data_IF_664948899138
#
_entry.id   IF_664948899138
#
_cell.length_a   1.000
_cell.length_b   1.000
_cell.length_c   1.000
_cell.angle_alpha   90.00
_cell.angle_beta   90.00
_cell.angle_gamma   90.00
#
_symmetry.space_group_name_H-M   'P 1'
#
loop_
_entity.id
_entity.type
_entity.pdbx_description
1 polymer ?
#
# COMPACT_ATOMS: atom_id res chain seq x y z
N UNK A 1 -14.82 39.47 13.02
CA UNK A 1 -13.51 38.30 13.05
C UNK A 1 -14.97 37.40 14.06
N UNK A 2 -16.10 37.85 14.40
CA UNK A 2 -17.12 37.08 15.11
C UNK A 2 -18.10 35.91 14.48
N UNK A 3 -18.50 36.45 12.94
CA UNK A 3 -19.16 35.91 12.45
C UNK A 3 -19.13 34.31 11.70
N UNK A 4 -17.46 34.45 11.79
CA UNK A 4 -17.24 32.59 11.18
C UNK A 4 -17.34 31.79 12.38
N UNK A 5 -16.97 32.13 13.63
CA UNK A 5 -16.95 31.40 15.09
C UNK A 5 -18.38 31.21 15.54
N UNK A 6 -19.25 31.90 15.15
CA UNK A 6 -20.91 31.48 15.25
C UNK A 6 -21.45 30.71 14.24
N UNK A 7 -20.69 31.23 13.07
CA UNK A 7 -21.64 29.79 11.98
C UNK A 7 -20.50 28.35 12.18
N UNK A 8 -19.38 28.00 12.64
CA UNK A 8 -19.27 26.95 13.28
C UNK A 8 -19.63 26.55 14.44
N UNK A 9 -19.76 27.44 15.09
CA UNK A 9 -20.38 26.71 16.49
C UNK A 9 -22.01 26.29 16.24
N UNK A 10 -23.03 26.57 15.49
CA UNK A 10 -24.18 26.33 15.01
C UNK A 10 -24.08 25.01 14.45
N UNK A 11 -23.24 24.47 13.41
CA UNK A 11 -22.75 23.15 12.99
C UNK A 11 -22.43 22.17 13.69
N UNK A 12 -21.81 22.46 14.98
CA UNK A 12 -20.84 22.23 15.81
C UNK A 12 -22.34 20.78 16.87
N UNK A 13 -21.83 19.11 16.29
CA UNK A 13 -22.41 18.66 17.35
C UNK A 13 -21.65 17.31 17.87
N UNK A 14 -21.36 17.56 19.27
CA UNK A 14 -20.74 16.79 20.18
C UNK A 14 -20.52 15.42 19.85
N UNK A 15 -21.52 14.36 19.25
CA UNK A 15 -21.80 13.48 18.59
C UNK A 15 -21.51 12.60 17.26
N UNK A 16 -21.47 13.95 16.90
CA UNK A 16 -21.36 13.74 15.12
C UNK A 16 -19.94 14.38 15.11
N UNK A 17 -18.64 13.18 14.95
CA UNK A 17 -16.90 13.98 13.40
C UNK A 17 -17.46 14.38 12.79
N UNK A 18 -17.66 15.66 12.81
CA UNK A 18 -17.15 16.62 11.53
C UNK A 18 -15.83 16.29 10.88
N UNK A 19 -16.46 15.43 9.79
CA UNK A 19 -14.79 15.11 8.75
C UNK A 19 -14.92 16.23 8.68
N UNK A 20 -13.85 16.78 8.67
CA UNK A 20 -13.26 18.00 8.25
C UNK A 20 -12.67 18.13 6.93
N UNK A 21 -12.14 16.68 6.74
CA UNK A 21 -11.64 16.29 4.71
C UNK A 21 -13.13 16.56 3.99
N UNK A 22 -13.00 17.64 3.40
CA UNK A 22 -13.79 17.64 2.46
C UNK A 22 -13.81 16.85 1.05
N UNK A 23 -14.75 17.18 -0.07
CA UNK A 23 -14.22 16.39 -1.31
C UNK A 23 -13.42 16.67 -1.94
N UNK A 24 -12.88 18.18 -2.00
CA UNK A 24 -11.94 18.61 -1.96
C UNK A 24 -10.52 18.70 -1.92
N UNK A 25 -10.35 18.56 -0.29
CA UNK A 25 -9.38 17.78 0.31
C UNK A 25 -8.95 16.71 -0.14
N UNK A 26 -9.82 15.67 -0.64
CA UNK A 26 -9.43 14.08 -1.20
C UNK A 26 -9.29 14.31 -2.65
N UNK A 27 -9.88 15.63 -3.25
CA UNK A 27 -9.49 15.81 -4.85
C UNK A 27 -8.23 15.96 -4.87
N UNK A 28 -7.72 16.96 -3.84
CA UNK A 28 -5.95 17.68 -3.46
C UNK A 28 -5.30 16.65 -3.38
N UNK A 29 -5.22 15.56 -2.26
CA UNK A 29 -4.63 14.66 -2.04
C UNK A 29 -4.57 13.26 -3.04
N UNK A 30 -5.59 13.20 -3.74
CA UNK A 30 -5.29 12.25 -5.04
C UNK A 30 -4.23 12.97 -6.29
N UNK A 31 -4.75 13.83 -6.57
CA UNK A 31 -3.93 15.03 -6.99
C UNK A 31 -2.50 14.71 -6.75
N UNK A 32 -1.96 15.59 -5.61
CA UNK A 32 -0.98 15.79 -4.86
C UNK A 32 -0.18 13.96 -4.72
N UNK A 33 -0.70 13.12 -4.38
CA UNK A 33 -0.26 11.88 -4.13
C UNK A 33 0.03 11.17 -5.20
N UNK A 34 -0.22 11.20 -6.68
CA UNK A 34 -0.42 11.04 -7.92
C UNK A 34 -1.14 9.78 -7.41
N UNK A 35 -2.22 9.33 -6.72
CA UNK A 35 -3.04 8.66 -6.61
C UNK A 35 -4.31 8.09 -7.60
N UNK A 36 -3.53 8.09 -8.35
CA UNK A 36 -4.61 7.91 -10.01
C UNK A 36 -6.19 6.76 -9.83
N UNK A 37 -6.91 7.01 -10.14
CA UNK A 37 -8.44 5.96 -10.48
C UNK A 37 -7.89 5.53 -11.35
N UNK A 38 -7.02 5.11 -12.06
CA UNK A 38 -6.06 3.95 -12.99
C UNK A 38 -5.41 2.99 -12.28
N UNK A 39 -4.99 3.03 -11.10
CA UNK A 39 -4.55 2.03 -9.58
C UNK A 39 -4.98 0.45 -10.22
N UNK A 40 -5.88 0.28 -10.91
CA UNK A 40 -6.42 -0.80 -11.46
C UNK A 40 -6.03 -1.20 -13.03
N UNK A 41 -4.60 -2.28 -13.06
CA UNK A 41 -4.55 -2.23 -14.42
C UNK A 41 -5.01 -3.50 -15.08
N UNK A 42 -6.18 -4.26 -14.44
CA UNK A 42 -6.83 -5.28 -15.01
C UNK A 42 -7.91 -5.37 -14.30
N UNK A 43 -9.03 -6.00 -14.92
CA UNK A 43 -10.39 -6.43 -14.10
C UNK A 43 -10.35 -7.55 -13.43
N UNK A 44 -9.52 -8.25 -13.56
CA UNK A 44 -9.02 -9.62 -12.04
C UNK A 44 -7.90 -9.03 -11.93
N UNK A 45 -7.83 -8.75 -10.36
CA UNK A 45 -6.93 -8.56 -9.56
C UNK A 45 -5.53 -9.53 -9.51
N UNK A 46 -5.62 -10.51 -9.47
CA UNK A 46 -4.34 -11.48 -9.73
C UNK A 46 -3.87 -11.00 -11.23
N UNK A 47 -4.10 -10.70 -12.06
CA UNK A 47 -3.44 -10.43 -13.04
C UNK A 47 -2.90 -8.64 -12.68
N UNK A 48 -3.68 -8.10 -12.40
CA UNK A 48 -3.24 -6.72 -11.98
C UNK A 48 -2.33 -7.15 -11.23
N UNK A 49 -2.04 -7.80 -9.90
CA UNK A 49 -0.67 -7.54 -8.96
C UNK A 49 0.47 -8.28 -10.14
N UNK A 50 0.02 -9.06 -10.81
CA UNK A 50 1.38 -9.68 -11.40
C UNK A 50 1.96 -8.58 -12.43
N UNK A 51 1.13 -8.01 -13.77
CA UNK A 51 1.41 -6.83 -13.73
C UNK A 51 2.19 -5.49 -12.97
N UNK A 52 1.99 -5.72 -12.13
CA UNK A 52 2.63 -4.60 -10.86
C UNK A 52 4.09 -5.03 -10.67
N UNK A 53 3.52 -6.37 -10.07
CA UNK A 53 4.99 -7.06 -9.51
C UNK A 53 6.30 -7.20 -11.24
N UNK A 54 6.13 -7.44 -11.94
CA UNK A 54 6.91 -7.53 -13.73
C UNK A 54 7.03 -6.21 -13.25
N UNK A 55 6.39 -5.08 -13.91
CA UNK A 55 6.85 -3.43 -13.48
C UNK A 55 7.99 -3.30 -12.53
N UNK A 56 7.69 -3.72 -11.43
CA UNK A 56 8.77 -3.88 -9.95
C UNK A 56 10.06 -4.58 -10.21
N UNK A 57 9.80 -5.60 -11.10
CA UNK A 57 10.98 -6.53 -11.24
C UNK A 57 12.00 -6.16 -11.99
N UNK A 58 11.65 -4.66 -13.28
CA UNK A 58 12.30 -4.58 -14.11
C UNK A 58 13.14 -3.06 -13.61
N UNK A 59 12.67 -2.58 -12.54
CA UNK A 59 13.04 -1.21 -11.79
C UNK A 59 13.96 -1.74 -11.08
N UNK A 60 15.13 -0.83 -11.03
CA UNK A 60 16.73 -0.77 -11.01
C UNK A 60 16.90 -1.30 -9.58
N UNK A 61 15.89 -0.56 -8.80
CA UNK A 61 16.09 -0.44 -6.98
C UNK A 61 15.48 -2.20 -6.58
N UNK A 62 14.69 -2.74 -7.55
CA UNK A 62 13.70 -4.00 -7.18
C UNK A 62 13.48 -4.39 -5.67
N UNK A 63 12.08 -3.82 -5.33
CA UNK A 63 11.71 -4.01 -4.14
C UNK A 63 11.29 -5.61 -3.76
N UNK A 64 10.95 -6.66 -4.73
CA UNK A 64 10.87 -7.51 -4.60
C UNK A 64 11.82 -8.43 -3.82
N UNK A 65 11.49 -9.09 -2.63
CA UNK A 65 11.77 -10.19 -2.18
C UNK A 65 11.45 -11.87 -2.84
N UNK A 66 10.27 -11.93 -2.69
CA UNK A 66 9.21 -13.11 -3.22
C UNK A 66 8.10 -12.79 -4.13
N UNK A 67 7.24 -13.46 -5.14
CA UNK A 67 6.44 -13.56 -5.32
C UNK A 67 6.33 -15.07 -5.85
N UNK A 68 4.58 -15.45 -5.30
CA UNK A 68 3.91 -16.22 -5.73
C UNK A 68 2.35 -15.97 -5.92
N UNK A 69 2.19 -16.38 -7.21
CA UNK A 69 0.97 -16.82 -7.54
C UNK A 69 0.08 -17.88 -7.07
N UNK A 70 -1.35 -17.75 -7.25
CA UNK A 70 -2.25 -19.12 -7.00
C UNK A 70 -2.10 -20.07 -7.65
N UNK A 71 -2.07 -21.22 -7.00
CA UNK A 71 -1.72 -22.19 -8.03
C UNK A 71 -0.40 -22.53 -8.55
N UNK A 72 0.73 -21.41 -8.15
CA UNK A 72 1.93 -21.92 -8.40
C UNK A 72 2.64 -23.00 -7.50
N UNK A 73 3.64 -23.90 -7.64
CA UNK A 73 4.06 -24.25 -7.02
C UNK A 73 5.63 -24.28 -6.35
N UNK A 74 5.62 -23.94 -4.77
CA UNK A 74 6.80 -23.16 -4.36
C UNK A 74 8.03 -23.88 -4.20
N UNK A 75 8.89 -25.10 -4.34
CA UNK A 75 9.96 -26.19 -4.06
C UNK A 75 10.40 -25.59 -2.48
N UNK A 76 10.54 -24.46 -2.66
CA UNK A 76 11.41 -23.90 -1.36
C UNK A 76 10.59 -23.55 -0.08
N UNK A 77 9.66 -23.93 0.17
CA UNK A 77 8.49 -23.78 1.17
C UNK A 77 7.25 -24.90 1.52
N UNK A 78 7.65 -25.74 1.86
CA UNK A 78 7.04 -27.08 2.01
C UNK A 78 5.44 -26.68 2.77
N UNK A 79 5.13 -25.67 3.47
CA UNK A 79 4.43 -25.61 4.24
C UNK A 79 3.62 -24.53 3.68
N UNK A 80 3.75 -23.99 2.16
CA UNK A 80 3.29 -22.89 1.67
C UNK A 80 2.30 -23.93 0.28
N UNK A 81 0.41 -23.72 0.73
CA UNK A 81 -0.21 -24.60 0.07
C UNK A 81 0.17 -23.77 -1.73
N UNK A 82 -0.62 -24.47 -2.80
CA UNK A 82 -0.68 -23.94 -3.83
C UNK A 82 -1.69 -22.88 -3.69
N UNK A 83 -2.71 -23.31 -3.10
CA UNK A 83 -4.04 -22.00 -3.01
C UNK A 83 -3.25 -20.55 -1.91
N UNK A 84 -2.13 -20.79 -1.46
CA UNK A 84 -1.69 -19.43 -0.73
C UNK A 84 -1.17 -18.43 -1.45
N UNK A 85 -1.65 -17.18 -1.76
CA UNK A 85 -0.85 -15.93 -3.04
C UNK A 85 0.42 -15.60 -1.58
N UNK A 86 1.41 -15.34 -1.98
CA UNK A 86 2.87 -14.97 -1.56
C UNK A 86 3.08 -13.71 -2.47
N UNK A 87 3.77 -12.47 -1.39
CA UNK A 87 4.02 -11.31 -1.71
C UNK A 87 4.81 -10.64 -0.72
N UNK A 88 6.20 -10.46 -1.33
CA UNK A 88 7.44 -9.82 -0.05
C UNK A 88 8.30 -8.62 -0.53
N UNK A 89 8.06 -7.71 -0.10
CA UNK A 89 8.35 -6.14 -0.57
C UNK A 89 9.14 -5.93 0.76
N UNK A 90 10.51 -5.10 0.20
CA UNK A 90 11.67 -4.50 0.92
C UNK A 90 11.19 -3.09 0.87
N UNK A 91 11.14 -2.25 1.82
CA UNK A 91 11.84 -0.68 1.64
C UNK A 91 13.17 -0.41 2.17
N UNK A 92 13.67 0.89 1.09
CA UNK A 92 15.17 0.91 1.83
C UNK A 92 15.37 0.65 3.65
N UNK A 93 14.59 1.25 4.10
CA UNK A 93 14.74 1.58 5.64
C UNK A 93 14.86 -0.37 6.03
N UNK A 94 14.13 -1.09 5.98
CA UNK A 94 13.77 -2.39 5.81
C UNK A 94 15.06 -3.12 5.65
N UNK A 95 15.78 -2.91 4.45
CA UNK A 95 16.80 -3.44 3.80
C UNK A 95 18.09 -3.23 4.64
N UNK A 96 18.28 -2.03 4.96
CA UNK A 96 19.52 -1.43 6.02
C UNK A 96 19.33 -1.78 7.35
N UNK A 97 17.89 -1.74 7.95
CA UNK A 97 17.77 -2.61 9.19
C UNK A 97 18.49 -4.09 8.94
N UNK A 98 18.04 -4.79 8.28
CA UNK A 98 18.79 -6.15 7.86
C UNK A 98 20.00 -6.20 7.55
N UNK A 99 20.18 -5.38 6.75
CA UNK A 99 21.89 -5.50 6.82
C UNK A 99 23.10 -4.96 7.91
N UNK A 100 22.31 -4.20 8.64
CA UNK A 100 22.66 -4.33 10.73
C UNK A 100 22.56 -4.91 11.25
N UNK A 101 21.62 -6.01 11.50
CA UNK A 101 20.98 -6.64 12.15
C UNK A 101 20.97 -7.90 11.96
N UNK A 102 20.61 -8.34 10.55
CA UNK A 102 20.29 -9.39 10.09
C UNK A 102 20.97 -10.73 10.68
N UNK A 103 22.41 -10.59 10.83
CA UNK A 103 23.42 -11.50 10.94
C UNK A 103 23.01 -11.70 12.84
N UNK A 104 22.50 -11.18 13.77
CA UNK A 104 21.78 -11.55 14.66
C UNK A 104 20.29 -11.96 14.58
N UNK A 105 19.54 -11.73 13.86
CA UNK A 105 18.11 -12.24 13.85
C UNK A 105 17.48 -13.01 13.21
N UNK A 106 18.82 -13.86 11.99
CA UNK A 106 18.60 -14.59 10.96
C UNK A 106 19.69 -15.69 11.05
N UNK A 107 19.35 -16.46 11.67
CA UNK A 107 20.80 -17.69 12.14
C UNK A 107 20.29 -18.70 11.10
#
# INVERSE_FOLDING_TARGET
MATILDKTREEYSPTKRFGLTTRKDLYNICRDKQIEKNVVLHTDDATSVDIMVKKMQSDTKNPLLLYKVVDDEMDYYSKIDKRDFLLGIKNDAQEKLLELYGKNCIM
#
